data_IF_629154146044
#
_entry.id   IF_629154146044
#
_cell.length_a   1.000
_cell.length_b   1.000
_cell.length_c   1.000
_cell.angle_alpha   90.00
_cell.angle_beta   90.00
_cell.angle_gamma   90.00
#
_symmetry.space_group_name_H-M   'P 1'
#
loop_
_entity.id
_entity.type
_entity.pdbx_description
1 polymer ?
#
# COMPACT_ATOMS: atom_id res chain seq x y z
N UNK A 1 18.67 -12.28 12.68
CA UNK A 1 18.09 -11.18 13.71
C UNK A 1 17.66 -11.78 14.53
N UNK A 2 16.89 -12.52 15.29
CA UNK A 2 16.53 -13.26 16.69
C UNK A 2 18.30 -13.17 17.53
N UNK A 3 18.77 -13.80 16.83
CA UNK A 3 20.41 -14.12 17.69
C UNK A 3 20.94 -12.35 17.17
N UNK A 4 20.72 -11.36 16.91
CA UNK A 4 21.58 -10.08 16.62
C UNK A 4 20.03 -9.49 17.78
N UNK A 5 19.20 -9.52 18.30
CA UNK A 5 18.25 -9.09 19.25
C UNK A 5 18.71 -9.63 20.39
N UNK A 6 18.82 -10.74 20.68
CA UNK A 6 19.35 -11.18 22.03
C UNK A 6 21.09 -10.83 22.22
N UNK A 7 22.24 -10.95 21.07
CA UNK A 7 23.01 -10.48 21.36
C UNK A 7 22.58 -8.58 22.03
N UNK A 8 21.90 -8.14 21.00
CA UNK A 8 21.82 -6.43 21.58
C UNK A 8 20.61 -6.37 22.94
N UNK A 9 20.35 -6.99 23.63
CA UNK A 9 19.51 -7.46 24.65
C UNK A 9 17.98 -6.72 24.33
N UNK A 10 17.55 -6.95 22.90
CA UNK A 10 16.35 -6.13 22.48
C UNK A 10 15.24 -7.11 22.33
N UNK A 11 14.16 -6.55 23.09
CA UNK A 11 12.39 -7.38 23.30
C UNK A 11 12.52 -7.32 21.65
N UNK A 12 11.68 -8.43 22.02
CA UNK A 12 10.52 -8.98 20.33
C UNK A 12 9.70 -7.53 20.50
N UNK A 13 9.48 -7.34 18.91
CA UNK A 13 8.40 -6.08 18.94
C UNK A 13 6.99 -6.48 19.52
N UNK A 14 7.01 -5.15 20.08
CA UNK A 14 5.55 -5.09 20.31
C UNK A 14 4.64 -5.00 19.86
N UNK A 15 4.52 -4.12 18.69
CA UNK A 15 3.77 -4.10 17.36
C UNK A 15 3.93 -4.80 16.45
N UNK A 16 3.17 -4.78 15.08
CA UNK A 16 3.98 -5.09 13.78
C UNK A 16 4.47 -3.98 12.94
N UNK A 17 5.47 -4.60 12.43
CA UNK A 17 6.63 -3.88 11.36
C UNK A 17 5.99 -3.97 10.04
N UNK A 18 5.40 -2.54 9.70
CA UNK A 18 5.12 -2.48 8.14
C UNK A 18 5.74 -2.33 7.29
N UNK A 19 5.63 -2.67 6.35
CA UNK A 19 6.59 -2.12 4.83
C UNK A 19 5.47 -2.33 3.96
N UNK A 20 5.85 -0.85 2.93
CA UNK A 20 5.23 -0.36 2.02
C UNK A 20 5.44 -0.92 0.50
N UNK A 21 5.22 -1.19 -0.15
CA UNK A 21 5.83 -1.71 -1.59
C UNK A 21 3.98 -1.55 -2.36
N UNK A 22 4.38 -1.39 -3.98
CA UNK A 22 3.13 -1.26 -4.63
C UNK A 22 2.36 -2.58 -4.93
N UNK A 23 3.01 -3.60 -4.78
CA UNK A 23 2.90 -5.17 -4.97
C UNK A 23 3.16 -5.92 -3.83
N UNK A 24 3.01 -5.03 -2.16
CA UNK A 24 2.74 -5.68 -1.30
C UNK A 24 1.85 -6.89 -1.28
N UNK A 25 0.64 -6.74 -1.52
CA UNK A 25 0.24 -8.00 -1.74
C UNK A 25 0.42 -9.78 -2.44
N UNK A 26 1.27 -9.17 -3.42
CA UNK A 26 2.05 -10.48 -4.25
C UNK A 26 3.43 -10.44 -3.29
N UNK A 27 4.00 -9.61 -2.81
CA UNK A 27 5.61 -10.15 -2.05
C UNK A 27 4.85 -10.82 -1.10
N UNK A 28 3.83 -10.42 -0.01
CA UNK A 28 3.25 -11.07 1.07
C UNK A 28 3.39 -12.87 0.72
N UNK A 29 2.76 -13.42 -0.24
CA UNK A 29 2.53 -13.94 -0.65
C UNK A 29 3.53 -15.05 -1.01
N UNK A 30 4.67 -13.90 -1.73
CA UNK A 30 5.79 -14.71 -2.22
C UNK A 30 6.65 -14.90 -0.74
N UNK A 31 6.48 -14.20 0.10
CA UNK A 31 7.26 -14.26 1.68
C UNK A 31 6.78 -15.36 2.45
N UNK A 32 5.79 -15.59 2.27
CA UNK A 32 4.75 -17.03 3.36
C UNK A 32 5.59 -18.29 2.58
N UNK A 33 5.53 -18.39 1.29
CA UNK A 33 6.45 -19.63 0.35
C UNK A 33 7.74 -19.64 1.04
N UNK A 34 8.51 -18.57 1.02
CA UNK A 34 9.72 -18.68 1.10
C UNK A 34 10.42 -18.93 2.56
N UNK A 35 11.99 -18.96 2.42
CA UNK A 35 12.77 -19.64 3.27
C UNK A 35 12.73 -18.06 4.51
N UNK A 36 12.10 -16.92 4.39
CA UNK A 36 11.75 -15.41 5.18
C UNK A 36 10.52 -15.89 6.11
N UNK A 37 9.81 -17.07 5.91
CA UNK A 37 8.34 -16.84 6.42
C UNK A 37 8.80 -17.22 7.83
N UNK A 38 9.20 -17.80 8.49
CA UNK A 38 9.83 -17.46 9.89
C UNK A 38 10.51 -16.04 11.03
N UNK A 39 11.28 -15.76 9.69
CA UNK A 39 11.40 -14.25 10.07
C UNK A 39 10.46 -13.33 10.21
N UNK A 40 9.32 -13.26 9.47
CA UNK A 40 8.20 -12.32 8.80
C UNK A 40 7.29 -12.77 9.91
N UNK A 41 7.17 -13.89 10.58
CA UNK A 41 6.14 -13.96 11.55
C UNK A 41 6.27 -13.70 13.22
N UNK A 42 7.84 -14.12 13.25
CA UNK A 42 8.74 -13.46 14.38
C UNK A 42 8.72 -12.10 14.40
N UNK A 43 9.01 -11.24 12.98
CA UNK A 43 8.82 -9.92 13.02
C UNK A 43 7.48 -8.98 13.46
N UNK A 44 6.18 -10.37 13.08
CA UNK A 44 5.07 -9.41 12.59
C UNK A 44 4.64 -8.41 11.36
N UNK A 45 5.21 -8.93 10.46
CA UNK A 45 5.54 -8.00 9.24
C UNK A 45 4.44 -8.06 8.40
N UNK A 46 3.91 -6.86 8.33
CA UNK A 46 2.65 -6.48 7.52
C UNK A 46 2.78 -5.63 6.35
N UNK A 47 2.68 -6.16 5.18
CA UNK A 47 2.94 -5.70 3.75
C UNK A 47 1.54 -4.25 3.90
N UNK A 48 1.72 -3.53 3.21
CA UNK A 48 1.21 -2.59 2.51
C UNK A 48 1.38 -1.73 1.74
N UNK A 49 0.13 -0.91 1.00
CA UNK A 49 0.00 -0.74 -0.69
C UNK A 49 -0.27 0.64 -0.45
N UNK A 50 0.57 1.41 -1.27
CA UNK A 50 0.48 3.11 -1.46
C UNK A 50 -1.10 3.26 -1.81
N UNK A 51 -1.70 4.54 -1.50
CA UNK A 51 -3.32 5.06 -1.77
C UNK A 51 -3.40 4.79 -3.26
N UNK A 52 -2.27 5.39 -4.31
CA UNK A 52 -2.27 5.22 -5.26
C UNK A 52 -2.74 4.09 -6.10
N UNK A 53 -2.36 2.88 -5.53
CA UNK A 53 -2.15 1.68 -6.74
C UNK A 53 -2.90 0.70 -5.81
N UNK A 54 -3.71 1.11 -4.64
CA UNK A 54 -4.98 0.53 -3.85
C UNK A 54 -5.91 0.61 -4.91
N UNK A 55 -6.27 1.66 -5.74
CA UNK A 55 -7.23 1.41 -6.89
C UNK A 55 -7.28 0.58 -8.06
N UNK A 56 -6.22 0.20 -8.30
CA UNK A 56 -5.54 -0.83 -9.11
C UNK A 56 -5.62 -2.40 -8.61
N UNK A 57 -5.74 -2.24 -7.42
CA UNK A 57 -6.33 -3.66 -6.92
C UNK A 57 -7.73 -4.06 -6.38
N UNK A 58 -7.85 -5.29 -6.62
CA UNK A 58 -9.61 -5.65 -6.23
C UNK A 58 -10.04 -5.37 -4.55
N UNK A 59 -11.35 -4.65 -4.56
CA UNK A 59 -11.65 -4.13 -3.68
C UNK A 59 -11.14 -5.02 -2.25
N UNK A 60 -11.49 -6.54 -2.35
CA UNK A 60 -10.85 -7.48 -0.78
C UNK A 60 -9.31 -7.50 -1.01
N UNK A 61 -8.28 -6.73 -1.98
CA UNK A 61 -7.27 -6.62 -1.50
C UNK A 61 -6.63 -5.08 -1.05
N UNK A 62 -7.84 -4.26 -1.02
CA UNK A 62 -7.77 -2.84 -0.70
C UNK A 62 -8.14 -2.97 0.91
N UNK A 63 -9.21 -3.78 1.39
CA UNK A 63 -9.33 -4.20 2.24
C UNK A 63 -8.29 -4.54 3.25
N UNK A 64 -7.38 -5.33 2.82
CA UNK A 64 -6.14 -5.87 3.78
C UNK A 64 -5.19 -5.27 3.63
N UNK A 65 -4.67 -4.49 2.65
CA UNK A 65 -3.71 -4.18 2.26
C UNK A 65 -2.81 -2.42 2.66
N UNK A 66 -4.16 -1.78 1.77
CA UNK A 66 -4.19 -0.40 1.92
C UNK A 66 -4.03 0.25 3.48
N UNK A 67 -3.25 1.28 2.88
CA UNK A 67 -2.67 1.81 3.76
C UNK A 67 -3.56 2.50 4.84
N UNK A 68 -4.53 3.23 4.26
CA UNK A 68 -5.19 4.23 4.92
C UNK A 68 -6.66 3.08 6.36
N UNK A 69 -6.46 1.90 5.86
CA UNK A 69 -7.39 1.29 6.77
C UNK A 69 -6.13 0.11 8.03
N UNK A 70 -4.70 0.72 8.09
CA UNK A 70 -4.29 0.12 8.67
C UNK A 70 -3.76 1.59 9.61
N UNK A 71 -4.31 0.81 11.36
CA UNK A 71 -4.04 1.74 12.37
C UNK A 71 -2.45 1.66 12.45
N UNK A 72 -1.93 2.79 12.52
CA UNK A 72 -0.54 3.36 13.23
C UNK A 72 0.56 3.69 11.52
N UNK A 73 -0.43 3.22 10.48
CA UNK A 73 0.97 3.48 9.08
C UNK A 73 1.06 4.98 8.96
N UNK A 74 0.49 5.59 9.91
CA UNK A 74 0.55 7.41 10.38
C UNK A 74 0.09 7.66 9.10
N UNK A 75 0.48 9.58 8.39
CA UNK A 75 -0.08 9.98 7.25
C UNK A 75 0.76 9.76 6.03
N UNK A 76 1.39 8.64 6.36
CA UNK A 76 2.59 8.76 5.10
C UNK A 76 1.66 8.00 3.63
N UNK A 77 1.86 8.49 2.73
CA UNK A 77 0.91 8.13 1.30
C UNK A 77 1.69 6.90 0.48
N UNK A 78 3.40 6.44 0.94
CA UNK A 78 4.02 5.52 0.22
C UNK A 78 4.35 5.64 -0.93
N UNK A 79 4.84 7.14 -1.72
CA UNK A 79 5.09 7.39 -2.97
C UNK A 79 6.38 7.90 -3.49
N UNK A 80 6.83 7.97 -2.16
CA UNK A 80 8.17 8.48 -2.40
C UNK A 80 9.30 8.13 -3.87
N UNK A 81 9.07 7.06 -3.47
CA UNK A 81 10.08 6.07 -5.07
C UNK A 81 9.31 6.62 -5.95
N UNK A 82 7.91 6.80 -6.43
CA UNK A 82 7.36 7.38 -7.80
C UNK A 82 7.55 8.54 -7.95
N UNK A 83 7.79 9.25 -7.14
CA UNK A 83 7.96 10.87 -7.41
C UNK A 83 9.48 10.96 -7.73
N UNK A 84 10.33 9.96 -7.19
CA UNK A 84 11.72 10.13 -6.99
C UNK A 84 12.28 9.41 -8.59
N UNK A 85 11.38 8.66 -9.30
CA UNK A 85 11.78 7.78 -10.26
C UNK A 85 10.88 8.46 -11.31
N UNK A 86 9.68 9.51 -11.05
CA UNK A 86 9.08 10.61 -11.73
C UNK A 86 10.33 11.83 -12.50
N UNK A 87 10.71 11.99 -11.37
CA UNK A 87 11.75 13.10 -11.00
C UNK A 87 12.99 12.43 -12.62
N UNK A 88 13.79 11.29 -12.52
CA UNK A 88 14.87 10.54 -13.16
C UNK A 88 14.04 10.36 -15.14
N UNK A 89 13.09 10.74 -15.19
CA UNK A 89 12.46 10.84 -16.04
C UNK A 89 13.31 11.63 -16.92
N UNK A 90 13.39 13.02 -16.44
CA UNK A 90 13.99 14.20 -17.41
C UNK A 90 15.31 14.09 -17.55
N UNK A 91 15.81 12.65 -17.33
CA UNK A 91 17.30 12.59 -17.76
C UNK A 91 17.08 11.77 -19.37
N UNK A 92 15.70 10.98 -19.41
CA UNK A 92 15.41 10.04 -20.21
C UNK A 92 15.95 10.68 -21.46
N UNK A 93 15.80 12.03 -22.29
CA UNK A 93 15.85 12.48 -23.52
C UNK A 93 17.61 12.66 -23.59
N UNK A 94 18.23 13.26 -21.78
CA UNK A 94 19.70 13.36 -22.57
C UNK A 94 20.37 12.25 -22.06
N UNK A 95 19.96 10.89 -22.08
CA UNK A 95 20.55 9.52 -22.05
C UNK A 95 20.39 8.68 -23.26
N UNK A 96 19.03 9.32 -24.13
CA UNK A 96 18.79 8.48 -25.47
C UNK A 96 19.88 7.81 -26.01
N UNK A 97 21.46 9.05 -26.27
CA UNK A 97 21.94 9.04 -27.44
C UNK A 97 23.88 8.48 -26.54
N UNK A 98 23.77 8.05 -25.33
CA UNK A 98 24.57 8.39 -24.31
C UNK A 98 24.92 6.53 -24.57
N UNK A 99 26.17 6.22 -24.28
CA UNK A 99 26.81 4.84 -24.15
C UNK A 99 26.49 4.38 -22.59
N UNK A 100 26.84 3.34 -22.41
CA UNK A 100 26.10 2.90 -21.63
C UNK A 100 26.72 2.69 -20.02
N UNK A 101 27.63 3.23 -20.47
CA UNK A 101 28.76 3.55 -19.31
C UNK A 101 28.21 5.27 -18.72
N UNK A 102 28.53 6.35 -19.72
CA UNK A 102 27.81 7.54 -19.39
C UNK A 102 26.57 7.21 -19.03
N UNK A 103 25.49 6.60 -19.04
CA UNK A 103 24.32 6.28 -18.99
C UNK A 103 24.26 6.12 -17.34
N UNK A 104 25.06 5.15 -16.95
CA UNK A 104 24.82 4.89 -15.47
C UNK A 104 25.62 6.14 -14.74
N UNK A 105 26.79 6.48 -15.30
CA UNK A 105 27.08 7.20 -14.84
C UNK A 105 26.31 9.01 -14.48
N UNK A 106 25.25 9.23 -15.39
CA UNK A 106 24.71 10.52 -15.51
C UNK A 106 23.40 10.45 -14.71
N UNK A 107 23.10 8.70 -14.16
CA UNK A 107 22.11 8.50 -12.96
C UNK A 107 22.76 8.92 -11.89
N UNK A 108 23.88 8.35 -11.41
CA UNK A 108 24.89 8.41 -10.59
C UNK A 108 25.00 10.21 -9.77
N UNK A 109 25.27 10.92 -11.20
CA UNK A 109 25.45 12.19 -10.87
C UNK A 109 24.26 13.00 -10.46
N UNK A 110 22.70 12.49 -11.05
CA UNK A 110 21.80 12.99 -10.73
C UNK A 110 20.95 12.83 -9.48
N UNK A 111 21.45 11.78 -8.95
CA UNK A 111 21.42 11.23 -7.61
C UNK A 111 21.64 11.83 -6.25
N UNK A 112 23.39 12.33 -6.82
CA UNK A 112 23.85 12.39 -5.62
C UNK A 112 23.78 14.17 -5.92
N UNK A 113 23.63 14.42 -7.13
CA UNK A 113 22.74 16.24 -7.18
C UNK A 113 21.73 16.44 -5.92
N UNK A 114 20.77 15.50 -6.66
CA UNK A 114 19.22 15.63 -5.96
C UNK A 114 19.37 15.31 -4.14
N UNK A 115 20.68 14.51 -3.85
CA UNK A 115 20.72 13.96 -2.43
C UNK A 115 21.28 14.93 -1.59
N UNK A 116 22.34 15.76 -2.51
CA UNK A 116 22.92 16.87 -1.59
C UNK A 116 22.13 18.45 -1.46
N UNK A 117 21.31 18.45 -2.95
CA UNK A 117 21.00 20.16 -2.89
C UNK A 117 19.34 19.86 -2.70
N UNK A 118 18.35 18.94 -2.69
CA UNK A 118 17.18 18.89 -2.79
C UNK A 118 16.85 17.62 -0.99
N UNK A 119 17.10 16.62 -0.77
CA UNK A 119 16.58 16.06 -0.08
C UNK A 119 16.70 16.18 1.15
N UNK A 120 17.71 16.71 1.53
CA UNK A 120 17.45 17.86 3.04
C UNK A 120 16.09 18.72 3.14
N UNK A 121 15.86 19.30 2.52
CA UNK A 121 14.94 20.35 2.03
C UNK A 121 13.52 19.84 2.34
N UNK A 122 13.03 18.84 1.02
CA UNK A 122 12.25 18.13 0.83
C UNK A 122 12.07 17.51 1.65
N UNK A 123 12.46 16.67 2.28
CA UNK A 123 12.09 15.88 4.08
C UNK A 123 12.01 16.79 5.21
N UNK A 124 12.41 18.37 5.51
CA UNK A 124 12.12 18.88 6.37
C UNK A 124 10.98 19.66 6.07
N UNK A 125 10.50 19.76 4.37
CA UNK A 125 9.15 20.40 3.98
C UNK A 125 8.11 19.16 4.50
N UNK A 126 8.53 17.64 4.28
CA UNK A 126 7.70 16.68 4.60
C UNK A 126 7.40 16.99 6.04
N UNK A 127 7.86 16.04 6.59
CA UNK A 127 8.49 16.46 8.18
C UNK A 127 7.29 17.53 8.97
N UNK A 128 7.74 18.77 8.50
CA UNK A 128 6.65 20.05 8.62
C UNK A 128 5.04 19.77 8.49
N UNK A 129 5.03 19.87 7.20
CA UNK A 129 3.82 19.68 6.62
C UNK A 129 2.87 18.71 7.10
N UNK A 130 3.37 16.98 7.28
CA UNK A 130 2.45 15.82 8.03
C UNK A 130 2.43 16.65 9.32
N UNK A 131 3.55 17.32 10.10
CA UNK A 131 3.17 17.58 11.33
C UNK A 131 1.98 18.63 11.56
N UNK A 132 2.30 19.56 10.92
CA UNK A 132 0.93 20.80 10.63
C UNK A 132 -0.81 19.84 10.20
N UNK A 133 -0.56 18.58 9.43
CA UNK A 133 -1.88 17.84 8.69
C UNK A 133 -2.29 17.32 10.08
N UNK A 134 -1.15 16.77 10.92
CA UNK A 134 -1.82 16.21 12.12
C UNK A 134 -2.29 16.91 13.16
N UNK A 135 -1.74 17.95 13.13
CA UNK A 135 -2.72 19.18 14.17
C UNK A 135 -4.00 19.78 13.71
N UNK A 136 -4.19 20.25 12.74
CA UNK A 136 -5.27 20.53 11.76
C UNK A 136 -6.33 19.15 12.12
N UNK A 137 -5.77 17.84 11.97
CA UNK A 137 -7.27 16.68 12.17
C UNK A 137 -7.21 16.75 13.79
N UNK A 138 -6.17 16.52 14.48
CA UNK A 138 -6.46 16.48 16.09
C UNK A 138 -7.51 18.13 16.21
N UNK A 139 -7.42 19.01 15.65
CA UNK A 139 -8.36 20.43 16.01
C UNK A 139 -9.57 19.48 15.71
N UNK A 140 -9.32 19.53 14.63
CA UNK A 140 -11.04 19.11 13.35
C UNK A 140 -11.92 17.85 14.16
N UNK A 141 -11.28 16.39 15.71
CA UNK A 141 -11.25 16.16 16.06
C UNK A 141 -13.01 15.81 16.82
N UNK A 142 -13.40 17.07 17.16
CA UNK A 142 -14.49 17.55 17.65
C UNK A 142 -15.75 17.38 17.12
N UNK A 143 -15.68 17.85 16.07
CA UNK A 143 -16.51 18.31 14.73
C UNK A 143 -16.89 17.25 13.88
N UNK A 144 -15.76 16.13 14.18
CA UNK A 144 -15.81 14.57 13.30
C UNK A 144 -16.88 14.54 14.55
N UNK A 145 -16.30 13.81 15.60
CA UNK A 145 -17.38 13.62 16.33
C UNK A 145 -18.61 13.98 16.83
N UNK A 146 -18.97 15.63 16.29
CA UNK A 146 -20.29 15.37 16.69
C UNK A 146 -21.33 15.22 15.19
N UNK A 147 -20.25 15.14 14.09
CA UNK A 147 -20.93 14.61 12.70
C UNK A 147 -21.00 12.82 12.65
N UNK A 148 -19.93 12.21 13.44
CA UNK A 148 -20.74 10.65 13.23
C UNK A 148 -21.47 10.62 14.86
N UNK A 149 -21.40 11.14 15.55
CA UNK A 149 -22.91 11.11 16.55
C UNK A 149 -24.64 11.63 15.77
N UNK A 150 -24.46 12.56 14.92
CA UNK A 150 -25.78 13.11 14.03
C UNK A 150 -25.97 11.82 13.42
N UNK A 151 -24.65 11.14 12.85
CA UNK A 151 -25.13 9.83 11.79
C UNK A 151 -25.37 8.59 13.00
N UNK A 152 -25.66 8.59 13.87
CA UNK A 152 -26.08 7.71 15.06
C UNK A 152 -24.65 6.77 15.05
N UNK A 153 -23.24 7.16 14.79
CA UNK A 153 -22.38 6.65 15.09
C UNK A 153 -21.19 6.72 16.40
N UNK A 154 -21.53 6.00 17.40
CA UNK A 154 -21.16 6.84 18.83
C UNK A 154 -19.87 5.89 19.04
N UNK A 155 -19.75 4.81 18.72
CA UNK A 155 -18.35 4.17 18.66
C UNK A 155 -17.52 3.64 17.11
N UNK A 156 -16.09 4.30 17.09
CA UNK A 156 -15.47 3.87 15.83
C UNK A 156 -15.20 2.45 15.74
N UNK A 157 -14.80 1.97 16.73
CA UNK A 157 -14.79 0.72 16.74
C UNK A 157 -15.60 -0.42 15.62
N UNK A 158 -16.86 0.41 15.16
CA UNK A 158 -18.24 -0.06 14.26
C UNK A 158 -17.77 0.61 12.82
N UNK A 159 -16.47 0.94 12.82
CA UNK A 159 -16.09 1.13 11.20
C UNK A 159 -14.84 0.20 11.37
N UNK A 160 -14.67 -0.28 12.35
CA UNK A 160 -13.28 -1.64 11.83
C UNK A 160 -14.04 -2.86 12.02
N UNK A 161 -15.28 -2.88 12.28
CA UNK A 161 -16.11 -3.75 12.36
C UNK A 161 -16.93 -4.02 10.76
N UNK A 162 -17.34 -3.08 10.28
CA UNK A 162 -17.68 -2.58 9.08
C UNK A 162 -16.77 -3.15 8.20
N UNK A 163 -15.34 -2.90 8.26
CA UNK A 163 -14.08 -2.96 7.44
C UNK A 163 -14.05 -4.38 7.03
N UNK A 164 -14.03 -5.51 8.53
CA UNK A 164 -14.41 -7.08 8.96
C UNK A 164 -15.30 -7.10 8.19
N UNK A 165 -16.50 -6.71 8.37
CA UNK A 165 -17.62 -7.63 7.81
C UNK A 165 -17.28 -7.67 6.36
N UNK A 166 -17.47 -6.45 5.45
CA UNK A 166 -16.80 -6.11 4.04
C UNK A 166 -15.85 -7.57 3.63
N UNK A 167 -15.08 -7.40 4.59
CA UNK A 167 -13.55 -8.44 4.04
C UNK A 167 -14.56 -9.21 3.76
N UNK A 168 -14.94 -10.03 4.85
CA UNK A 168 -15.51 -11.53 4.86
C UNK A 168 -16.91 -11.64 3.69
N UNK A 169 -17.60 -10.94 3.71
CA UNK A 169 -18.33 -10.77 2.64
C UNK A 169 -17.78 -10.91 1.03
N UNK A 170 -17.01 -10.21 1.31
CA UNK A 170 -16.10 -10.57 -0.08
C UNK A 170 -15.63 -11.56 -0.36
N UNK A 171 -14.77 -12.14 0.82
CA UNK A 171 -14.41 -13.81 0.37
C UNK A 171 -15.47 -14.51 0.55
N UNK A 172 -16.21 -14.87 1.15
CA UNK A 172 -17.60 -15.41 0.76
C UNK A 172 -17.83 -15.91 -0.99
N UNK A 173 -18.04 -14.45 -1.22
CA UNK A 173 -18.58 -14.26 -2.66
C UNK A 173 -17.38 -14.65 -3.31
N UNK A 174 -16.12 -14.53 -3.21
CA UNK A 174 -14.74 -14.51 -3.91
C UNK A 174 -14.94 -16.08 -4.70
N UNK A 175 -15.38 -17.49 -3.87
CA UNK A 175 -15.82 -18.94 -4.16
C UNK A 175 -17.15 -18.98 -5.37
N UNK A 176 -18.36 -17.88 -5.23
CA UNK A 176 -19.25 -17.61 -6.04
C UNK A 176 -18.52 -16.97 -7.38
N UNK A 177 -17.58 -16.90 -8.28
CA UNK A 177 -17.33 -16.80 -9.62
C UNK A 177 -18.35 -16.56 -10.32
N UNK A 178 -19.45 -15.39 -10.16
CA UNK A 178 -19.75 -14.74 -11.14
C UNK A 178 -19.74 -14.64 -12.33
N UNK A 179 -18.52 -14.23 -13.28
CA UNK A 179 -17.79 -14.15 -13.71
C UNK A 179 -18.24 -15.58 -14.84
N UNK A 180 -18.10 -16.52 -13.86
CA UNK A 180 -18.04 -17.57 -14.94
C UNK A 180 -19.57 -18.17 -14.84
N UNK A 181 -21.02 -17.76 -13.99
CA UNK A 181 -21.81 -18.00 -14.57
C UNK A 181 -22.41 -16.97 -15.65
N UNK A 182 -21.90 -15.66 -15.34
CA UNK A 182 -22.13 -14.51 -16.64
C UNK A 182 -21.67 -15.06 -18.19
N UNK A 183 -20.56 -15.74 -17.86
CA UNK A 183 -19.56 -16.08 -19.38
C UNK A 183 -20.30 -17.67 -19.74
N UNK A 184 -20.85 -18.46 -18.56
CA UNK A 184 -21.57 -19.80 -18.94
C UNK A 184 -22.99 -19.28 -19.98
N UNK A 185 -23.38 -18.34 -18.90
CA UNK A 185 -24.60 -18.00 -19.55
C UNK A 185 -24.77 -17.69 -20.80
N UNK A 186 -24.08 -16.69 -21.13
CA UNK A 186 -23.85 -15.90 -22.27
C UNK A 186 -23.61 -17.35 -23.35
N UNK A 187 -22.52 -18.25 -22.91
CA UNK A 187 -22.13 -19.40 -23.86
C UNK A 187 -23.53 -20.19 -23.90
N UNK A 188 -23.80 -20.17 -23.27
CA UNK A 188 -25.19 -21.65 -23.53
C UNK A 188 -26.30 -20.60 -23.98
N UNK A 189 -26.75 -19.50 -24.31
CA UNK A 189 -27.58 -18.57 -25.17
C UNK A 189 -26.93 -18.76 -26.58
N UNK A 190 -25.62 -18.07 -27.11
CA UNK A 190 -24.87 -18.31 -28.24
C UNK A 190 -25.03 -20.06 -28.41
N UNK A 191 -25.18 -21.47 -28.14
CA UNK A 191 -25.17 -22.58 -28.57
C UNK A 191 -26.93 -22.58 -28.64
N UNK A 192 -27.50 -22.29 -27.82
CA UNK A 192 -29.48 -21.87 -27.79
C UNK A 192 -29.86 -21.25 -29.38
N UNK A 193 -28.86 -20.58 -29.24
CA UNK A 193 -29.12 -19.32 -31.12
C UNK A 193 -28.74 -20.40 -32.23
N UNK A 194 -27.33 -20.89 -32.05
CA UNK A 194 -26.80 -21.73 -33.13
C UNK A 194 -27.77 -23.13 -33.53
N UNK A 195 -28.02 -23.90 -32.33
CA UNK A 195 -29.05 -24.65 -32.36
C UNK A 195 -30.27 -24.59 -32.90
N UNK A 196 -31.32 -23.18 -33.13
CA UNK A 196 -32.01 -23.07 -33.61
C UNK A 196 -32.07 -21.81 -35.28
N UNK A 197 -31.05 -22.53 -35.59
CA UNK A 197 -30.90 -21.99 -37.19
C UNK A 197 -30.99 -23.64 -37.63
#
# INVERSE_FOLDING_TARGET
MEQDQMQRGLLPPEGKFSFGYDLGCKVERTVVKSLMFSLTECQKLLMLISILHGHAHQHLCQLTFLLIYVIGAGMENLKQYEWYFSKLNMLGGVMQYMSMFHHCQAIVHYAAHTDKYETYANLSKFIYTNYQSALNTLAGLGKMMEALQALGITNIEICSQWLKNEQCFLEERKDLSQPMMAEREYLSKLKALVDCQ
#
